data_IF_178733640787
#
_entry.id   IF_178733640787
#
_cell.length_a   1.000
_cell.length_b   1.000
_cell.length_c   1.000
_cell.angle_alpha   90.00
_cell.angle_beta   90.00
_cell.angle_gamma   90.00
#
_symmetry.space_group_name_H-M   'P 1'
#
loop_
_entity.id
_entity.type
_entity.pdbx_description
1 polymer ?
#
# COMPACT_ATOMS: atom_id res chain seq x y z
N UNK A 1 -1.39 5.05 -30.63
CA UNK A 1 -0.99 5.24 -29.18
C UNK A 1 -2.19 4.05 -28.60
N UNK A 2 -2.15 3.49 -27.56
CA UNK A 2 -3.10 3.03 -26.82
C UNK A 2 -3.17 3.59 -25.72
N UNK A 3 -4.45 4.22 -25.33
CA UNK A 3 -4.83 4.69 -24.33
C UNK A 3 -4.85 3.92 -23.15
N UNK A 4 -4.49 4.67 -22.59
CA UNK A 4 -4.20 4.31 -20.84
C UNK A 4 -5.60 4.57 -20.10
N UNK A 5 -6.32 3.77 -19.03
CA UNK A 5 -7.16 4.22 -18.11
C UNK A 5 -6.86 4.24 -16.70
N UNK A 6 -6.96 5.68 -16.23
CA UNK A 6 -6.70 5.68 -15.20
C UNK A 6 -7.98 6.14 -14.48
N UNK A 7 -8.49 5.99 -13.37
CA UNK A 7 -9.84 6.19 -12.54
C UNK A 7 -11.12 6.03 -13.36
N UNK A 8 -11.16 4.97 -14.62
CA UNK A 8 -12.20 5.02 -15.71
C UNK A 8 -12.16 6.42 -16.51
N UNK A 9 -11.13 6.99 -16.64
CA UNK A 9 -11.25 7.90 -17.40
C UNK A 9 -10.03 8.27 -18.16
N UNK A 10 -10.47 8.01 -19.94
CA UNK A 10 -9.74 8.03 -20.79
C UNK A 10 -7.84 8.71 -20.82
N UNK A 11 -6.61 8.31 -20.39
CA UNK A 11 -5.88 9.45 -20.26
C UNK A 11 -5.07 9.07 -21.77
N UNK A 12 -4.74 10.56 -22.38
CA UNK A 12 -4.18 11.22 -23.58
C UNK A 12 -2.66 10.67 -22.78
N UNK A 13 -2.26 9.37 -23.18
CA UNK A 13 -0.48 10.03 -22.88
C UNK A 13 -0.05 10.86 -23.54
N UNK A 14 1.25 11.89 -23.72
CA UNK A 14 1.89 12.74 -24.14
C UNK A 14 2.22 11.92 -25.59
N UNK A 15 2.34 12.82 -26.34
CA UNK A 15 3.06 12.85 -27.75
C UNK A 15 4.51 12.53 -27.49
N UNK A 16 4.59 11.05 -28.44
CA UNK A 16 6.07 10.95 -28.16
C UNK A 16 7.30 11.85 -28.91
N UNK A 17 7.54 12.85 -28.58
CA UNK A 17 8.83 13.64 -29.15
C UNK A 17 10.49 12.68 -29.53
N UNK A 18 10.47 12.84 -30.45
CA UNK A 18 11.83 11.86 -31.30
C UNK A 18 13.00 12.30 -30.37
N UNK A 19 13.01 14.20 -30.29
CA UNK A 19 14.14 15.20 -30.31
C UNK A 19 13.80 15.20 -28.49
N UNK A 20 12.99 14.91 -27.75
CA UNK A 20 13.02 14.88 -26.43
C UNK A 20 14.64 14.68 -25.90
N UNK A 21 15.27 15.11 -25.12
CA UNK A 21 16.76 14.86 -24.41
C UNK A 21 16.18 14.50 -23.15
N UNK A 22 15.77 14.86 -22.72
CA UNK A 22 15.00 15.12 -20.94
C UNK A 22 13.50 14.66 -20.66
N UNK A 23 13.86 13.47 -19.88
CA UNK A 23 12.33 12.92 -19.32
C UNK A 23 12.33 13.51 -17.46
N UNK A 24 11.06 14.29 -17.62
CA UNK A 24 10.54 14.60 -16.02
C UNK A 24 9.65 13.52 -16.09
N UNK A 25 10.21 12.70 -14.61
CA UNK A 25 9.01 12.13 -14.18
C UNK A 25 8.71 12.98 -12.50
N UNK A 26 7.62 13.29 -12.31
CA UNK A 26 6.51 14.31 -11.23
C UNK A 26 6.13 13.31 -10.60
N UNK A 27 6.06 13.45 -9.05
CA UNK A 27 5.35 12.46 -8.02
C UNK A 27 5.07 13.65 -7.40
N UNK A 28 3.65 13.49 -6.95
CA UNK A 28 3.18 14.14 -5.99
C UNK A 28 2.04 13.94 -5.05
N UNK A 29 1.12 13.96 -3.96
CA UNK A 29 -0.04 13.82 -3.21
C UNK A 29 0.82 12.22 -2.30
N UNK A 30 0.04 12.21 -1.29
CA UNK A 30 -0.04 11.09 -0.70
C UNK A 30 -0.61 9.99 -1.42
N UNK A 31 0.40 8.92 -1.21
CA UNK A 31 0.45 7.53 -1.81
C UNK A 31 -0.85 6.48 -0.60
N UNK A 32 -0.81 5.12 -1.30
CA UNK A 32 -2.17 4.72 -0.19
C UNK A 32 -0.63 4.32 0.62
N UNK A 33 -1.73 4.01 1.86
CA UNK A 33 -0.91 3.17 2.72
C UNK A 33 -1.77 1.97 3.68
N UNK A 34 -0.94 1.02 3.94
CA UNK A 34 -1.35 -0.53 4.26
C UNK A 34 -1.58 -0.33 5.67
N UNK A 35 -2.44 -0.83 5.87
CA UNK A 35 -2.60 -1.18 7.57
C UNK A 35 -3.76 -2.34 7.79
N UNK A 36 -3.11 -3.05 8.78
CA UNK A 36 -3.51 -4.52 9.66
C UNK A 36 -5.46 -4.25 10.01
N UNK A 37 -5.92 -4.99 10.10
CA UNK A 37 -7.47 -5.34 10.39
C UNK A 37 -7.91 -6.72 11.04
N UNK A 38 -8.79 -6.32 11.52
CA UNK A 38 -9.37 -7.77 11.98
C UNK A 38 -9.21 -8.11 13.43
N UNK A 39 -9.63 -8.90 13.87
CA UNK A 39 -9.49 -9.55 15.61
C UNK A 39 -7.70 -10.19 15.64
N UNK A 40 -7.05 -10.68 14.78
CA UNK A 40 -5.58 -10.82 15.16
C UNK A 40 -4.88 -10.06 13.83
N UNK A 41 -5.34 -9.08 13.32
CA UNK A 41 -4.39 -8.57 12.13
C UNK A 41 -4.21 -8.87 11.21
N UNK A 42 -5.34 -10.14 10.64
CA UNK A 42 -5.19 -11.06 9.17
C UNK A 42 -5.34 -10.25 8.05
N UNK A 43 -6.27 -8.77 8.61
CA UNK A 43 -7.09 -8.06 7.19
C UNK A 43 -5.85 -7.29 6.54
N UNK A 44 -5.26 -7.40 5.25
CA UNK A 44 -5.01 -6.20 4.85
C UNK A 44 -5.66 -5.08 4.57
N UNK A 45 -5.80 -4.08 4.50
CA UNK A 45 -6.32 -3.25 4.55
C UNK A 45 -5.77 -1.81 3.64
N UNK A 46 -5.96 -1.10 2.82
CA UNK A 46 -5.68 0.10 2.52
C UNK A 46 -6.05 1.66 2.59
N UNK A 47 -6.29 2.36 3.17
CA UNK A 47 -6.26 3.79 3.58
C UNK A 47 -5.29 5.00 2.63
N UNK A 48 -5.94 5.39 2.02
CA UNK A 48 -5.86 6.78 0.89
C UNK A 48 -6.06 7.70 1.40
N UNK A 49 -5.24 8.94 1.02
CA UNK A 49 -5.49 9.93 1.93
C UNK A 49 -6.12 10.94 0.05
N UNK A 50 -6.47 11.88 0.12
CA UNK A 50 -6.95 12.79 -0.94
C UNK A 50 -5.47 13.69 -0.73
N UNK A 51 -5.13 13.79 -2.35
CA UNK A 51 -4.35 15.35 -2.54
C UNK A 51 -4.81 16.53 -2.84
N UNK A 52 -4.77 17.26 -2.40
CA UNK A 52 -5.24 18.95 -2.76
C UNK A 52 -4.60 19.02 -4.26
N UNK A 53 -3.51 18.50 -4.57
CA UNK A 53 -3.03 18.88 -5.75
C UNK A 53 -3.60 17.84 -6.74
N UNK A 54 -3.70 18.30 -8.02
CA UNK A 54 -4.46 17.84 -9.42
C UNK A 54 -3.59 17.29 -10.23
N UNK A 55 -2.46 18.63 -10.42
CA UNK A 55 -1.59 18.28 -11.71
C UNK A 55 0.13 19.41 -11.46
N UNK A 56 0.69 19.01 -12.20
CA UNK A 56 2.41 19.98 -12.26
C UNK A 56 2.39 20.84 -13.31
N UNK A 57 3.11 21.67 -13.45
CA UNK A 57 3.56 22.06 -14.65
C UNK A 57 5.09 22.55 -14.39
N UNK A 58 5.83 22.42 -15.74
CA UNK A 58 7.37 22.61 -15.64
C UNK A 58 7.49 23.70 -16.45
N UNK A 59 8.23 24.73 -16.03
CA UNK A 59 8.69 25.81 -16.64
C UNK A 59 10.16 25.81 -16.42
N UNK A 60 10.50 26.38 -17.77
CA UNK A 60 11.80 26.73 -18.03
C UNK A 60 11.91 28.15 -19.09
N UNK A 61 13.06 28.66 -19.62
CA UNK A 61 12.60 29.95 -20.31
C UNK A 61 12.37 30.02 -21.34
N UNK A 62 11.97 28.62 -21.77
CA UNK A 62 11.21 28.53 -23.48
C UNK A 62 10.42 27.31 -23.52
N UNK A 63 10.17 27.41 -22.39
CA UNK A 63 8.80 26.06 -22.13
C UNK A 63 7.96 25.96 -20.83
N UNK A 64 7.13 26.46 -20.65
CA UNK A 64 5.75 26.29 -19.94
C UNK A 64 4.57 25.33 -20.06
N UNK A 65 4.92 24.10 -20.04
CA UNK A 65 4.16 22.44 -19.89
C UNK A 65 3.56 22.15 -18.64
N UNK A 66 1.83 22.13 -18.91
CA UNK A 66 1.05 21.74 -17.94
C UNK A 66 1.65 19.98 -18.08
N UNK A 67 1.37 19.52 -17.04
CA UNK A 67 1.37 18.04 -16.87
C UNK A 67 0.74 17.48 -15.90
N UNK A 68 -0.41 16.33 -16.49
CA UNK A 68 -1.48 16.35 -16.04
C UNK A 68 -1.39 14.14 -15.32
N UNK A 69 -1.56 14.23 -14.36
CA UNK A 69 -1.22 12.70 -13.89
C UNK A 69 -1.79 11.93 -15.01
N UNK A 70 -0.73 11.00 -15.15
CA UNK A 70 -0.71 9.70 -15.93
C UNK A 70 -1.07 8.24 -15.33
N UNK A 71 -0.63 8.60 -13.89
CA UNK A 71 -1.59 7.29 -13.12
C UNK A 71 -1.44 7.62 -11.88
N UNK A 72 -2.52 6.74 -11.07
CA UNK A 72 -3.27 7.12 -9.89
C UNK A 72 -2.87 6.00 -8.83
N UNK A 73 -1.80 5.64 -8.51
CA UNK A 73 -1.51 4.79 -6.85
C UNK A 73 -2.62 4.60 -6.10
N UNK A 74 -3.13 5.07 -5.43
CA UNK A 74 -4.56 5.29 -4.70
C UNK A 74 -5.43 4.09 -4.98
N UNK A 75 -5.48 4.60 -6.95
CA UNK A 75 -6.74 3.76 -7.62
C UNK A 75 -5.93 2.72 -7.51
N UNK A 76 -5.38 2.55 -7.88
CA UNK A 76 -4.35 1.09 -8.39
C UNK A 76 -4.46 0.53 -7.03
N UNK A 77 -3.89 0.74 -6.31
CA UNK A 77 -3.78 0.11 -4.51
C UNK A 77 -5.33 -0.28 -4.17
N UNK A 78 -6.06 0.32 -4.50
CA UNK A 78 -7.35 -0.13 -4.07
C UNK A 78 -8.39 -0.98 -5.10
N UNK A 79 -8.40 -0.82 -6.18
CA UNK A 79 -8.86 -1.71 -7.33
C UNK A 79 -8.34 -3.13 -7.37
N UNK A 80 -6.77 -2.73 -7.60
CA UNK A 80 -5.97 -4.24 -8.50
C UNK A 80 -5.30 -4.70 -7.24
N UNK A 81 -5.53 -4.24 -5.93
CA UNK A 81 -4.98 -4.99 -4.91
C UNK A 81 -5.20 -6.67 -4.95
N UNK A 82 -4.48 -7.36 -5.32
CA UNK A 82 -4.25 -9.04 -4.79
C UNK A 82 -4.65 -9.18 -3.52
N UNK A 83 -6.15 -9.70 -3.11
CA UNK A 83 -6.64 -10.55 -2.23
C UNK A 83 -5.92 -11.84 -1.80
N UNK A 84 -5.06 -12.87 -2.43
CA UNK A 84 -5.07 -14.13 -2.82
C UNK A 84 -4.67 -14.39 -0.78
N UNK A 85 -3.59 -13.48 -0.77
CA UNK A 85 -3.08 -13.55 0.82
C UNK A 85 -4.08 -13.75 1.69
N UNK A 86 -5.51 -12.73 1.99
CA UNK A 86 -6.84 -12.48 3.02
C UNK A 86 -6.91 -14.00 2.89
N UNK A 87 -7.45 -14.59 2.03
CA UNK A 87 -8.08 -15.91 2.21
C UNK A 87 -7.04 -17.01 3.24
N UNK A 88 -6.15 -16.87 2.74
CA UNK A 88 -4.82 -17.71 3.71
C UNK A 88 -4.58 -17.19 4.77
N UNK A 89 -4.46 -16.33 4.89
CA UNK A 89 -4.83 -15.34 6.87
C UNK A 89 -6.00 -15.88 7.23
N UNK A 90 -7.31 -15.36 6.63
CA UNK A 90 -8.70 -15.63 7.11
C UNK A 90 -8.63 -16.98 7.67
N UNK A 91 -8.21 -17.85 6.69
CA UNK A 91 -8.09 -19.33 7.26
C UNK A 91 -7.40 -19.71 8.34
N UNK A 92 -5.64 -18.77 8.88
CA UNK A 92 -5.18 -18.78 9.64
C UNK A 92 -5.65 -18.28 11.02
N UNK A 93 -6.23 -17.04 10.47
CA UNK A 93 -7.25 -16.50 12.28
C UNK A 93 -8.70 -17.56 12.38
N UNK A 94 -9.42 -17.69 11.25
CA UNK A 94 -9.82 -19.57 11.91
C UNK A 94 -9.58 -20.39 13.02
N UNK A 95 -8.63 -21.02 12.33
CA UNK A 95 -7.77 -22.17 12.65
C UNK A 95 -7.29 -21.47 14.38
N UNK A 96 -7.02 -20.26 14.23
CA UNK A 96 -6.17 -19.54 15.37
C UNK A 96 -7.35 -19.20 16.81
N UNK A 97 -8.10 -19.05 16.18
CA UNK A 97 -9.90 -18.86 17.00
C UNK A 97 -10.65 -20.03 17.61
N UNK A 98 -10.67 -20.96 16.58
CA UNK A 98 -11.02 -22.45 16.98
C UNK A 98 -10.07 -23.11 17.85
N UNK A 99 -9.00 -23.09 17.84
CA UNK A 99 -7.92 -23.96 18.43
C UNK A 99 -8.12 -23.20 19.99
N UNK A 100 -7.97 -21.91 19.89
CA UNK A 100 -7.94 -21.17 21.43
C UNK A 100 -9.31 -21.32 22.36
N UNK A 101 -10.73 -21.36 21.29
CA UNK A 101 -11.57 -21.92 21.81
C UNK A 101 -12.05 -23.26 22.74
N UNK A 102 -11.84 -24.08 21.53
CA UNK A 102 -11.60 -25.78 21.76
C UNK A 102 -10.39 -25.93 23.01
N UNK A 103 -9.47 -25.07 23.33
CA UNK A 103 -8.25 -25.37 23.87
C UNK A 103 -8.66 -24.91 25.24
N UNK A 104 -10.17 -23.72 25.32
CA UNK A 104 -10.35 -22.73 26.99
C UNK A 104 -11.76 -24.29 27.22
N UNK A 105 -12.33 -24.62 26.54
CA UNK A 105 -13.36 -25.15 26.98
C UNK A 105 -12.74 -26.35 27.47
N UNK A 106 -11.52 -27.10 26.96
CA UNK A 106 -10.91 -28.61 27.03
C UNK A 106 -10.29 -28.30 28.21
N UNK A 107 -9.34 -27.38 28.75
CA UNK A 107 -8.80 -27.07 29.85
C UNK A 107 -9.83 -26.73 30.82
N UNK A 108 -10.88 -26.10 30.76
CA UNK A 108 -11.72 -25.97 31.93
C UNK A 108 -12.40 -26.71 32.20
N UNK A 109 -13.19 -27.26 31.35
CA UNK A 109 -14.17 -28.85 31.20
C UNK A 109 -13.25 -30.39 32.01
N UNK A 110 -12.00 -29.94 31.46
CA UNK A 110 -10.85 -30.92 31.84
C UNK A 110 -10.69 -30.69 33.71
N UNK A 111 -10.28 -29.57 33.45
CA UNK A 111 -10.16 -29.47 35.15
C UNK A 111 -11.42 -29.65 36.16
N UNK A 112 -12.71 -28.87 35.49
CA UNK A 112 -13.83 -29.69 36.49
C UNK A 112 -14.24 -30.55 36.62
N UNK A 113 -14.05 -31.76 35.60
CA UNK A 113 -14.02 -33.11 35.59
C UNK A 113 -12.95 -33.79 36.67
N UNK A 114 -11.92 -33.37 36.40
CA UNK A 114 -11.18 -33.58 37.45
C UNK A 114 -10.83 -33.47 38.99
N UNK A 115 -11.82 -32.16 39.36
CA UNK A 115 -11.82 -31.72 40.43
C UNK A 115 -13.31 -32.42 41.32
N UNK A 116 -14.10 -32.51 40.15
CA UNK A 116 -15.56 -33.06 40.67
C UNK A 116 -15.78 -34.76 41.10
N UNK A 117 -14.62 -35.23 40.63
CA UNK A 117 -14.72 -36.84 40.69
C UNK A 117 -13.85 -37.32 42.11
N UNK A 118 -14.30 -38.44 42.23
CA UNK A 118 -14.21 -38.97 43.44
C UNK A 118 -12.90 -40.41 42.82
N UNK A 119 -13.37 -40.75 41.20
CA UNK A 119 -12.93 -41.82 41.12
C UNK A 119 -11.53 -41.46 40.22
N UNK A 120 -10.57 -42.08 40.36
CA UNK A 120 -9.21 -42.16 39.88
C UNK A 120 -9.12 -41.97 38.54
N UNK A 121 -9.68 -42.96 37.89
CA UNK A 121 -9.91 -42.74 36.47
C UNK A 121 -10.70 -41.59 35.49
N UNK A 122 -11.86 -41.12 36.57
CA UNK A 122 -11.97 -40.10 35.95
C UNK A 122 -11.54 -38.73 36.03
N UNK A 123 -10.40 -38.56 37.13
CA UNK A 123 -9.72 -37.78 37.57
C UNK A 123 -8.39 -37.47 36.06
N UNK A 124 -8.19 -38.88 35.99
CA UNK A 124 -7.36 -38.69 35.22
C UNK A 124 -7.64 -38.52 33.13
N UNK A 125 -8.74 -39.11 33.42
CA UNK A 125 -9.03 -38.95 32.55
C UNK A 125 -9.37 -37.00 31.96
N UNK A 126 -9.98 -36.51 33.14
CA UNK A 126 -10.50 -35.02 33.20
C UNK A 126 -8.66 -34.04 32.88
N UNK A 127 -7.52 -34.89 33.25
CA UNK A 127 -6.48 -34.27 33.72
C UNK A 127 -6.04 -34.59 32.01
N UNK A 128 -5.77 -35.69 31.17
CA UNK A 128 -5.90 -35.98 29.72
C UNK A 128 -6.43 -34.37 28.87
N UNK A 129 -7.69 -34.51 29.03
CA UNK A 129 -8.34 -33.66 28.67
C UNK A 129 -8.17 -32.20 28.44
N UNK A 130 -7.35 -32.02 30.13
CA UNK A 130 -6.87 -30.33 30.08
C UNK A 130 -5.81 -30.39 29.61
N UNK A 131 -4.62 -31.52 29.92
CA UNK A 131 -3.61 -31.04 29.43
C UNK A 131 -3.49 -31.53 27.54
N UNK A 132 -5.22 -31.94 26.59
CA UNK A 132 -5.29 -31.47 25.08
C UNK A 132 -5.00 -29.90 25.18
N UNK A 133 -6.16 -29.39 25.96
CA UNK A 133 -6.34 -27.60 25.90
C UNK A 133 -5.61 -27.17 25.78
N UNK A 134 -4.56 -27.21 26.45
CA UNK A 134 -3.07 -26.84 26.86
C UNK A 134 -2.23 -26.70 25.82
N UNK A 135 -2.21 -28.13 24.87
CA UNK A 135 -1.66 -28.26 23.45
C UNK A 135 -2.55 -27.28 22.69
N UNK A 136 -3.59 -27.26 22.57
CA UNK A 136 -4.42 -26.55 21.37
C UNK A 136 -4.26 -24.95 21.56
N UNK A 137 -4.40 -24.48 22.80
CA UNK A 137 -3.56 -22.64 23.32
C UNK A 137 -2.44 -22.98 22.74
N UNK A 138 -1.02 -23.61 23.32
CA UNK A 138 -0.03 -23.47 22.61
C UNK A 138 0.17 -23.32 21.06
N UNK A 139 -0.89 -24.09 20.52
CA UNK A 139 -0.60 -24.19 19.07
C UNK A 139 -1.62 -22.84 18.46
N UNK A 140 -2.53 -22.42 19.17
CA UNK A 140 -3.17 -21.27 18.46
C UNK A 140 -2.04 -19.97 19.17
N UNK A 141 -1.37 -19.75 20.52
CA UNK A 141 -0.44 -19.20 20.48
C UNK A 141 0.89 -18.29 19.81
N UNK A 142 1.12 -19.77 18.89
CA UNK A 142 2.24 -19.94 18.13
C UNK A 142 2.06 -19.37 16.27
N UNK A 143 0.56 -19.41 16.44
CA UNK A 143 -0.25 -19.32 14.96
C UNK A 143 0.00 -17.45 15.18
N UNK A 144 0.60 -16.72 13.97
CA UNK A 144 0.21 -15.45 14.02
C UNK A 144 0.10 -15.10 12.08
N UNK A 145 -1.55 -15.16 12.37
CA UNK A 145 -2.11 -14.68 10.82
C UNK A 145 -2.04 -13.07 10.46
N UNK A 146 -0.97 -12.16 10.95
CA UNK A 146 -0.75 -10.87 10.60
C UNK A 146 -0.48 -10.64 9.49
N UNK A 147 -1.53 -9.62 9.06
CA UNK A 147 -0.80 -9.40 7.71
C UNK A 147 0.40 -8.58 7.35
N UNK A 148 0.98 -8.61 6.02
CA UNK A 148 2.25 -8.03 5.77
C UNK A 148 1.41 -6.48 5.58
N UNK A 149 2.17 -5.19 6.48
CA UNK A 149 1.83 -4.10 6.59
C UNK A 149 3.08 -3.23 5.39
N UNK A 150 4.14 -4.18 5.65
CA UNK A 150 5.42 -2.82 5.05
C UNK A 150 4.88 -2.56 3.93
N UNK A 151 5.30 -1.24 3.73
CA UNK A 151 4.98 -0.34 2.01
C UNK A 151 6.23 0.70 2.32
N UNK A 152 6.12 1.12 1.50
CA UNK A 152 7.19 2.12 1.37
C UNK A 152 6.27 3.63 1.53
N UNK A 153 6.28 4.52 3.00
CA UNK A 153 5.99 5.68 3.08
C UNK A 153 6.12 6.78 1.96
N UNK A 154 7.23 7.06 1.09
CA UNK A 154 7.30 7.67 0.34
C UNK A 154 6.34 7.60 -1.49
N UNK A 155 5.34 6.67 -1.41
CA UNK A 155 4.61 6.46 -2.65
C UNK A 155 4.01 7.47 -2.83
N UNK A 156 4.15 8.34 -3.95
CA UNK A 156 3.02 9.53 -4.68
C UNK A 156 1.78 8.57 -4.72
N UNK A 157 0.59 9.79 -4.44
CA UNK A 157 -0.58 9.56 -5.32
C UNK A 157 -0.92 9.15 -7.17
N UNK A 158 0.37 10.65 -7.36
CA UNK A 158 -0.05 10.79 -8.81
C UNK A 158 1.27 10.66 -9.27
N UNK A 159 1.29 10.11 -10.20
CA UNK A 159 2.58 10.02 -11.64
C UNK A 159 2.38 10.86 -12.83
N UNK A 160 3.66 11.07 -13.08
CA UNK A 160 3.25 12.06 -14.47
C UNK A 160 4.48 12.44 -15.05
N UNK A 161 4.47 12.33 -16.75
CA UNK A 161 6.13 12.35 -17.21
C UNK A 161 5.63 13.42 -18.25
N UNK A 162 6.61 14.12 -18.60
CA UNK A 162 6.86 14.73 -19.73
C UNK A 162 8.46 14.70 -20.15
N UNK A 163 8.07 14.29 -21.76
CA UNK A 163 9.79 14.38 -22.68
C UNK A 163 9.87 15.67 -23.17
N UNK A 164 10.43 16.43 -23.09
CA UNK A 164 11.15 17.85 -23.42
C UNK A 164 12.14 17.89 -24.36
N UNK A 165 12.32 18.85 -25.11
CA UNK A 165 14.02 18.67 -25.68
C UNK A 165 14.12 20.30 -24.99
N UNK A 166 15.63 20.41 -24.32
CA UNK A 166 16.56 21.46 -23.71
C UNK A 166 17.71 21.50 -24.49
N UNK A 167 17.88 22.78 -24.67
CA UNK A 167 18.85 23.34 -25.14
C UNK A 167 20.31 22.85 -24.90
N UNK A 168 21.46 22.45 -25.07
CA UNK A 168 22.71 22.34 -24.63
C UNK A 168 23.03 23.33 -23.55
N UNK A 169 23.96 23.24 -22.50
CA UNK A 169 24.27 23.77 -21.14
C UNK A 169 22.90 23.63 -20.28
N UNK A 170 23.07 24.60 -19.25
CA UNK A 170 22.61 24.87 -18.24
C UNK A 170 21.20 25.60 -18.32
N UNK A 171 20.20 24.51 -17.79
CA UNK A 171 18.97 24.84 -18.08
C UNK A 171 17.86 25.41 -16.67
N UNK A 172 17.70 26.12 -16.42
CA UNK A 172 16.43 26.51 -15.45
C UNK A 172 15.78 25.82 -14.99
N UNK A 173 14.93 24.99 -14.65
CA UNK A 173 13.70 24.49 -14.66
C UNK A 173 12.77 24.48 -13.56
N UNK A 174 11.83 24.67 -13.53
CA UNK A 174 10.70 25.36 -12.50
C UNK A 174 9.52 24.38 -12.56
N UNK A 175 9.32 23.43 -11.14
CA UNK A 175 8.61 22.26 -11.59
C UNK A 175 7.21 23.08 -10.04
N UNK A 176 6.20 23.61 -10.36
CA UNK A 176 5.05 24.21 -9.98
C UNK A 176 4.06 22.81 -9.62
N UNK A 177 2.95 22.89 -8.33
CA UNK A 177 2.27 21.83 -8.26
C UNK A 177 0.98 22.58 -8.02
N UNK A 178 -0.17 22.13 -8.91
CA UNK A 178 -1.29 23.34 -8.61
C UNK A 178 -2.43 22.12 -8.45
N UNK A 179 -3.18 22.93 -7.65
CA UNK A 179 -4.36 22.78 -7.17
C UNK A 179 -5.61 23.00 -8.43
N UNK A 180 -6.84 22.47 -7.79
CA UNK A 180 -7.87 22.38 -8.57
C UNK A 180 -8.38 23.59 -9.58
N UNK A 181 -7.99 24.93 -8.65
CA UNK A 181 -8.26 26.21 -9.77
C UNK A 181 -7.11 26.22 -10.22
N UNK A 182 -5.75 25.63 -10.47
CA UNK A 182 -4.27 25.98 -11.20
C UNK A 182 -3.34 26.87 -10.38
N UNK A 183 -3.52 27.14 -9.12
CA UNK A 183 -2.86 27.89 -8.42
C UNK A 183 -1.82 26.64 -8.15
N UNK A 184 -0.23 27.28 -8.17
CA UNK A 184 0.82 26.88 -7.36
C UNK A 184 0.89 26.94 -5.99
N UNK A 185 1.39 25.84 -5.45
CA UNK A 185 1.40 25.70 -4.07
C UNK A 185 3.24 26.56 -3.77
N UNK A 186 3.22 27.17 -3.43
CA UNK A 186 4.47 28.10 -3.24
C UNK A 186 5.78 27.36 -2.44
N UNK A 187 5.22 26.60 -1.28
CA UNK A 187 5.87 25.40 -0.42
C UNK A 187 6.10 24.44 -1.32
N UNK A 188 5.65 23.51 -2.14
CA UNK A 188 6.18 22.74 -2.79
C UNK A 188 6.46 22.93 -4.43
N UNK A 189 6.70 24.23 -4.55
CA UNK A 189 7.45 24.53 -5.90
C UNK A 189 8.95 24.31 -6.14
N UNK A 190 9.22 23.42 -6.82
CA UNK A 190 11.07 23.20 -6.81
C UNK A 190 11.74 23.73 -8.10
N UNK A 191 12.75 24.22 -8.14
CA UNK A 191 14.07 25.14 -8.94
C UNK A 191 14.70 23.86 -8.69
N UNK A 192 15.27 23.87 -10.31
CA UNK A 192 16.39 23.04 -10.30
C UNK A 192 17.43 23.07 -11.58
N UNK A 193 18.27 22.92 -11.61
CA UNK A 193 18.90 23.25 -12.38
C UNK A 193 19.64 21.64 -13.47
N UNK A 194 19.49 21.07 -14.60
CA UNK A 194 19.21 20.59 -15.22
C UNK A 194 20.82 20.96 -16.58
N UNK A 195 21.89 20.42 -16.63
CA UNK A 195 22.59 20.47 -17.71
C UNK A 195 22.90 19.28 -18.71
N UNK A 196 22.58 19.70 -20.10
CA UNK A 196 22.80 18.99 -20.60
C UNK A 196 24.19 19.23 -21.87
N UNK A 197 24.53 18.04 -22.22
CA UNK A 197 25.64 17.61 -22.76
C UNK A 197 25.90 18.56 -23.80
N UNK A 198 26.85 19.33 -24.65
CA UNK A 198 26.75 19.58 -25.73
C UNK A 198 26.72 18.40 -26.98
N UNK A 199 27.05 17.41 -26.80
CA UNK A 199 27.09 16.74 -27.79
C UNK A 199 26.96 15.00 -27.22
N UNK A 200 25.66 15.15 -27.95
CA UNK A 200 24.86 13.63 -28.32
C UNK A 200 23.82 13.71 -29.37
N UNK A 201 24.69 13.68 -30.38
CA UNK A 201 23.41 13.46 -31.39
C UNK A 201 23.18 11.82 -31.49
#
# INVERSE_FOLDING_TARGET
LKRARANGKNINLPDYNLKANVLFIVEFGPGPLKYASGEYDQELRIRTRSSPLVSARIKTGAIDLAVAPCDDVNFQATTRGGRVMDHVLGKKAAFKGATSAVGDVALIGGLATAAASNNRTTQNVGLGIALAGLISKGISAATTPEADIRTWDNLPQFISFAAVQLPPGGNVVTVEFLDAAGRADAKLTKTLTVNIAADRD
#
